data_IF_531312924428
#
_entry.id   IF_531312924428
#
_cell.length_a   1.000
_cell.length_b   1.000
_cell.length_c   1.000
_cell.angle_alpha   90.00
_cell.angle_beta   90.00
_cell.angle_gamma   90.00
#
_symmetry.space_group_name_H-M   'P 1'
#
loop_
_entity.id
_entity.type
_entity.pdbx_description
1 polymer ?
#
# COMPACT_ATOMS: atom_id res chain seq x y z
N UNK A 1 -2.73 -7.33 12.24
CA UNK A 1 -2.37 -9.11 11.43
C UNK A 1 -2.96 -8.45 10.00
N UNK A 2 -2.23 -9.48 8.80
CA UNK A 2 -2.86 -8.92 7.70
C UNK A 2 -4.18 -9.02 7.40
N UNK A 3 -4.92 -10.23 7.87
CA UNK A 3 -6.30 -10.49 8.24
C UNK A 3 -7.21 -9.36 8.48
N UNK A 4 -6.90 -8.29 9.55
CA UNK A 4 -7.55 -7.67 10.48
C UNK A 4 -7.49 -6.00 8.97
N UNK A 5 -6.33 -6.31 8.59
CA UNK A 5 -6.12 -5.43 7.45
C UNK A 5 -7.15 -5.06 6.12
N UNK A 6 -7.22 -6.19 5.41
CA UNK A 6 -8.53 -6.57 5.18
C UNK A 6 -9.96 -6.29 5.46
N UNK A 7 -10.15 -6.89 6.78
CA UNK A 7 -11.24 -6.13 7.24
C UNK A 7 -11.61 -4.63 6.95
N UNK A 8 -10.88 -3.86 7.94
CA UNK A 8 -10.68 -2.71 7.96
C UNK A 8 -10.73 -2.31 6.43
N UNK A 9 -9.86 -2.38 5.25
CA UNK A 9 -10.17 -1.67 4.45
C UNK A 9 -11.17 -2.42 3.88
N UNK A 10 -12.63 -3.51 3.56
CA UNK A 10 -13.30 -4.06 3.37
C UNK A 10 -14.76 -2.75 4.17
N UNK A 11 -14.40 -2.54 4.73
CA UNK A 11 -15.13 -1.21 5.58
C UNK A 11 -14.95 0.00 5.03
N UNK A 12 -13.99 0.41 4.65
CA UNK A 12 -13.51 1.86 3.74
C UNK A 12 -14.25 1.58 2.23
N UNK A 13 -13.66 0.49 1.62
CA UNK A 13 -14.15 0.41 -0.07
C UNK A 13 -15.60 0.08 0.24
N UNK A 14 -15.74 -0.38 0.72
CA UNK A 14 -17.30 -1.67 0.58
C UNK A 14 -16.79 -2.81 -0.56
N UNK A 15 -15.90 -3.29 -0.24
CA UNK A 15 -15.65 -4.29 -1.63
C UNK A 15 -15.07 -5.55 -0.44
N UNK A 16 -15.17 -6.67 -1.35
CA UNK A 16 -14.32 -8.04 -1.05
C UNK A 16 -12.75 -7.79 -0.76
N UNK A 17 -12.04 -7.10 0.10
CA UNK A 17 -10.81 -7.85 -0.20
C UNK A 17 -10.46 -8.92 0.57
N UNK A 18 -9.16 -9.73 -0.26
CA UNK A 18 -8.76 -10.96 0.05
C UNK A 18 -7.08 -10.17 0.06
N UNK A 19 -6.96 -10.22 1.20
CA UNK A 19 -4.92 -10.34 1.43
C UNK A 19 -4.53 -12.10 1.38
N UNK A 20 -3.76 -12.07 0.18
CA UNK A 20 -2.89 -14.02 0.35
C UNK A 20 -1.95 -14.09 1.12
N UNK A 21 -1.74 -15.69 1.02
CA UNK A 21 -0.59 -15.64 1.81
C UNK A 21 0.53 -15.06 1.03
N UNK A 22 1.29 -14.12 1.93
CA UNK A 22 3.12 -13.84 1.28
C UNK A 22 4.31 -14.22 1.42
N UNK A 23 5.23 -14.39 0.46
CA UNK A 23 6.41 -14.58 0.34
C UNK A 23 7.19 -14.11 1.24
N UNK A 24 7.87 -14.47 1.92
CA UNK A 24 9.36 -13.58 3.25
C UNK A 24 10.39 -14.03 2.46
N UNK A 25 11.10 -13.79 2.33
CA UNK A 25 12.37 -13.45 2.80
C UNK A 25 13.82 -12.55 3.65
N UNK A 26 14.20 -12.74 4.01
CA UNK A 26 15.39 -11.79 4.11
C UNK A 26 16.55 -11.41 3.34
N UNK A 27 16.85 -10.08 2.78
CA UNK A 27 17.12 -9.23 2.42
C UNK A 27 17.62 -7.75 2.82
N UNK A 28 18.29 -6.66 1.87
CA UNK A 28 18.77 -5.84 2.30
C UNK A 28 18.28 -4.81 1.66
N UNK A 29 18.32 -3.34 2.50
CA UNK A 29 17.81 -2.32 1.72
C UNK A 29 18.55 -2.09 0.13
N UNK A 30 19.37 -2.20 0.08
CA UNK A 30 20.57 -2.32 -1.70
C UNK A 30 19.76 -3.26 -2.74
N UNK A 31 19.03 -4.65 -1.91
CA UNK A 31 18.72 -5.33 -2.93
C UNK A 31 17.46 -4.94 -3.57
N UNK A 32 16.66 -4.35 -2.27
CA UNK A 32 15.07 -3.87 -2.70
C UNK A 32 15.12 -3.03 -3.65
N UNK A 33 16.28 -1.87 -3.30
CA UNK A 33 16.46 -0.45 -3.83
C UNK A 33 17.05 -1.16 -5.70
N UNK A 34 17.61 -2.41 -5.97
CA UNK A 34 18.34 -2.45 -7.23
C UNK A 34 16.79 -3.38 -7.99
N UNK A 35 15.78 -3.35 -6.98
CA UNK A 35 14.93 -4.14 -7.75
C UNK A 35 13.07 -3.63 -7.98
N UNK A 36 13.45 -2.18 -7.68
CA UNK A 36 12.79 -0.95 -7.59
C UNK A 36 12.07 -0.95 -9.27
N UNK A 37 10.82 -0.88 -9.19
CA UNK A 37 9.62 -0.41 -10.61
C UNK A 37 9.51 1.49 -10.14
N UNK A 38 9.90 2.39 -10.58
CA UNK A 38 9.36 3.22 -10.73
C UNK A 38 8.36 3.46 -11.74
N UNK A 39 7.32 4.66 -11.83
CA UNK A 39 7.39 5.29 -10.07
C UNK A 39 6.08 4.92 -8.79
N UNK A 40 6.25 5.02 -7.67
CA UNK A 40 6.18 4.18 -6.94
C UNK A 40 5.85 5.21 -5.36
N UNK A 41 5.45 4.67 -4.36
CA UNK A 41 4.75 5.32 -2.79
C UNK A 41 5.14 4.48 -1.88
N UNK A 42 5.64 5.19 -1.45
CA UNK A 42 6.39 4.50 0.01
C UNK A 42 5.99 5.13 0.83
N UNK A 43 5.18 4.34 1.92
CA UNK A 43 4.80 4.52 3.04
C UNK A 43 5.68 3.90 4.26
N UNK A 44 6.64 5.04 5.16
CA UNK A 44 6.97 4.31 6.15
C UNK A 44 6.74 4.91 7.80
N UNK A 45 6.41 3.84 8.47
CA UNK A 45 6.02 3.76 9.87
C UNK A 45 7.19 3.45 10.97
N UNK A 46 7.69 4.53 11.86
CA UNK A 46 8.54 4.22 12.80
C UNK A 46 7.80 4.00 13.78
N UNK A 47 8.06 2.47 14.26
CA UNK A 47 7.35 1.62 15.63
C UNK A 47 8.13 2.74 16.99
N UNK A 48 6.86 3.09 17.40
CA UNK A 48 7.56 4.19 19.18
C UNK A 48 7.69 3.21 20.29
N UNK A 49 7.39 1.74 20.28
CA UNK A 49 7.11 1.05 21.73
C UNK A 49 7.24 0.03 21.19
N UNK A 50 7.55 -1.07 21.83
CA UNK A 50 8.16 -2.68 21.91
C UNK A 50 9.14 -3.18 20.87
N UNK A 51 9.27 -2.36 19.91
CA UNK A 51 10.15 -2.66 18.75
C UNK A 51 10.92 -2.03 18.73
N UNK A 52 12.47 -1.79 18.22
CA UNK A 52 13.00 -1.00 17.63
C UNK A 52 13.05 -0.94 15.82
N UNK A 53 13.07 -0.20 15.07
CA UNK A 53 12.49 -0.44 13.56
C UNK A 53 11.39 0.70 12.99
N UNK A 54 11.95 0.07 11.81
CA UNK A 54 11.19 0.84 10.74
C UNK A 54 9.85 -0.13 9.87
N UNK A 55 8.35 0.56 9.60
CA UNK A 55 7.95 -0.56 8.92
C UNK A 55 8.08 0.34 7.59
N UNK A 56 7.97 -0.65 6.45
CA UNK A 56 8.36 0.40 5.07
C UNK A 56 6.80 -0.48 4.13
N UNK A 57 6.25 0.36 3.56
CA UNK A 57 5.35 -0.51 2.73
C UNK A 57 5.70 0.18 1.51
N UNK A 58 5.90 -0.72 0.39
CA UNK A 58 6.27 0.27 -1.00
C UNK A 58 5.10 -0.67 -1.95
N UNK A 59 4.59 0.65 -2.67
CA UNK A 59 3.08 0.04 -3.55
C UNK A 59 3.60 1.09 -5.36
N UNK A 60 3.42 0.14 -5.92
CA UNK A 60 3.38 0.82 -7.51
C UNK A 60 2.32 2.31 -7.91
N UNK A 61 2.73 3.57 -8.06
CA UNK A 61 1.04 4.52 -8.06
C UNK A 61 0.19 3.95 -8.49
N UNK A 62 0.23 3.53 -9.79
CA UNK A 62 -0.73 2.24 -10.24
C UNK A 62 -1.97 2.23 -9.05
N UNK A 63 -1.34 0.69 -8.45
CA UNK A 63 -2.01 -0.07 -7.24
C UNK A 63 -2.26 1.10 -6.46
N UNK A 64 -1.91 2.09 -5.94
CA UNK A 64 -2.34 3.34 -5.00
C UNK A 64 -3.56 3.71 -5.52
N UNK A 65 -3.33 4.54 -6.88
CA UNK A 65 -4.76 5.17 -7.96
C UNK A 65 -5.83 4.72 -7.86
N UNK A 66 -5.75 3.03 -7.91
CA UNK A 66 -7.07 2.16 -7.41
C UNK A 66 -7.50 2.40 -6.54
N UNK A 67 -6.85 2.01 -5.26
CA UNK A 67 -7.05 2.04 -4.03
C UNK A 67 -7.94 3.22 -3.83
N UNK A 68 -7.51 4.63 -3.96
CA UNK A 68 -7.51 5.76 -3.87
C UNK A 68 -8.52 6.22 -4.17
N UNK A 69 -8.70 5.51 -5.80
CA UNK A 69 -10.63 6.10 -6.48
C UNK A 69 -11.62 5.06 -5.70
N UNK A 70 -11.15 3.79 -5.26
CA UNK A 70 -12.34 2.79 -4.63
C UNK A 70 -12.51 3.58 -3.24
N UNK A 71 -11.76 3.97 -2.79
CA UNK A 71 -12.09 4.64 -1.55
C UNK A 71 -13.01 6.31 -1.74
N UNK A 72 -13.00 6.61 -2.59
CA UNK A 72 -13.69 8.29 -3.17
C UNK A 72 -14.68 7.82 -3.53
N UNK A 73 -15.10 5.92 -3.55
CA UNK A 73 -16.57 5.85 -3.96
C UNK A 73 -16.58 5.57 -5.72
N UNK A 74 -15.63 5.27 -6.65
CA UNK A 74 -15.17 4.99 -7.57
C UNK A 74 -15.65 3.65 -7.80
N UNK A 75 -15.19 3.50 -9.13
CA UNK A 75 -15.51 2.05 -10.25
C UNK A 75 -13.57 1.14 -9.96
N UNK A 76 -12.82 1.85 -9.40
CA UNK A 76 -11.55 1.15 -9.66
C UNK A 76 -10.82 1.44 -10.89
N UNK A 77 -11.16 2.21 -12.17
CA UNK A 77 -10.68 2.40 -13.36
C UNK A 77 -10.18 3.68 -12.89
N UNK A 78 -8.52 3.56 -13.34
CA UNK A 78 -7.65 4.88 -13.42
C UNK A 78 -7.12 4.81 -14.87
N UNK A 79 -7.58 6.14 -15.29
CA UNK A 79 -6.94 6.23 -16.39
C UNK A 79 -5.15 6.87 -16.20
N UNK A 80 -5.40 7.73 -15.08
CA UNK A 80 -4.17 8.74 -14.45
C UNK A 80 -3.20 7.90 -13.55
N UNK A 81 -1.89 7.53 -13.47
CA UNK A 81 -1.44 6.95 -12.39
C UNK A 81 -0.74 8.31 -11.59
N UNK A 82 -1.50 9.62 -12.11
CA UNK A 82 -0.63 10.78 -11.37
C UNK A 82 -1.91 11.04 -9.46
N UNK A 83 -0.93 11.24 -8.82
CA UNK A 83 -1.98 11.45 -7.52
C UNK A 83 -2.08 12.37 -6.70
N UNK A 84 -3.32 13.50 -6.83
CA UNK A 84 -3.71 14.84 -6.03
C UNK A 84 -3.10 14.53 -4.23
N UNK A 85 -2.83 15.18 -3.58
CA UNK A 85 -2.82 15.15 -2.50
C UNK A 85 -4.30 14.55 -1.48
N UNK A 86 -5.07 14.51 -2.24
CA UNK A 86 -6.17 14.04 -1.56
C UNK A 86 -6.09 12.33 -2.11
N UNK A 87 -6.26 12.35 -2.80
CA UNK A 87 -5.50 10.67 -3.32
C UNK A 87 -4.75 10.33 -2.84
N UNK A 88 -3.23 10.84 -1.91
CA UNK A 88 -2.32 10.33 -1.34
C UNK A 88 -3.27 9.93 0.04
N UNK A 89 -3.69 10.66 0.47
CA UNK A 89 -4.38 10.99 1.93
C UNK A 89 -5.60 9.83 2.07
N UNK A 90 -6.50 9.89 0.82
CA UNK A 90 -7.02 8.10 0.71
C UNK A 90 -6.70 7.21 0.70
#
# INVERSE_FOLDING_TARGET
SMGSASTALYQIINKQVNITTPKVKITTLREIKDGFKYPNIILDVEYVSGITGRNILIMQTKDAAVIANLMMGGDGQVETTELSEIEVSA
#
